data_IF_195239703085
#
_entry.id   IF_195239703085
#
_cell.length_a   1.000
_cell.length_b   1.000
_cell.length_c   1.000
_cell.angle_alpha   90.00
_cell.angle_beta   90.00
_cell.angle_gamma   90.00
#
_symmetry.space_group_name_H-M   'P 1'
#
loop_
_entity.id
_entity.type
_entity.pdbx_description
1 polymer ?
#
# COMPACT_ATOMS: atom_id res chain seq x y z
N UNK A 1 2.66 1.56 7.17
CA UNK A 1 1.94 0.80 7.89
C UNK A 1 2.34 -0.34 8.46
N UNK A 2 3.04 -0.47 9.83
CA UNK A 2 3.26 -1.15 10.80
C UNK A 2 2.55 -2.29 11.31
N UNK A 3 2.26 -3.33 10.78
CA UNK A 3 1.62 -3.95 11.76
C UNK A 3 1.80 -4.37 12.82
N UNK A 4 1.03 -3.73 14.25
CA UNK A 4 1.30 -3.69 15.26
C UNK A 4 0.89 -5.58 15.68
N UNK A 5 2.24 -6.04 15.59
CA UNK A 5 2.23 -7.98 16.55
C UNK A 5 1.55 -7.85 17.93
N UNK A 6 1.15 -6.73 18.37
CA UNK A 6 0.92 -6.52 19.69
C UNK A 6 -0.48 -7.69 20.36
N UNK A 7 -0.73 -8.33 19.72
CA UNK A 7 -2.21 -9.45 19.85
C UNK A 7 -1.30 -10.65 20.86
N UNK A 8 -1.37 -10.75 22.19
CA UNK A 8 -1.23 -11.62 22.84
C UNK A 8 -2.54 -12.34 23.55
N UNK A 9 -2.04 -13.48 23.91
CA UNK A 9 -3.26 -14.46 24.62
C UNK A 9 -4.59 -14.18 23.99
N UNK A 10 -4.66 -14.44 22.33
CA UNK A 10 -6.32 -14.33 22.41
C UNK A 10 -7.00 -15.61 22.70
N UNK A 11 -8.11 -15.39 23.18
CA UNK A 11 -9.57 -16.28 23.38
C UNK A 11 -9.85 -16.44 21.64
N UNK A 12 -10.52 -17.77 21.84
CA UNK A 12 -10.80 -18.01 20.55
C UNK A 12 -12.45 -17.22 19.54
N UNK A 13 -12.75 -16.44 20.93
CA UNK A 13 -13.81 -15.58 20.71
C UNK A 13 -13.01 -14.23 19.91
N UNK A 14 -11.86 -13.65 20.75
CA UNK A 14 -11.31 -12.44 20.34
C UNK A 14 -10.94 -12.88 18.84
N UNK A 15 -10.29 -13.82 18.48
CA UNK A 15 -10.24 -14.29 17.11
C UNK A 15 -10.84 -14.38 15.89
N UNK A 16 -12.51 -14.93 16.56
CA UNK A 16 -13.36 -14.60 16.30
C UNK A 16 -14.02 -12.99 15.51
N UNK A 17 -14.09 -12.59 16.67
CA UNK A 17 -13.87 -10.75 16.35
C UNK A 17 -13.45 -10.59 15.40
N UNK A 18 -11.76 -10.32 15.71
CA UNK A 18 -11.05 -10.15 14.99
C UNK A 18 -10.86 -10.22 13.37
N UNK A 19 -11.57 -11.66 13.28
CA UNK A 19 -11.65 -12.19 11.14
C UNK A 19 -13.12 -11.51 11.11
N UNK A 20 -14.00 -11.22 11.29
CA UNK A 20 -14.82 -10.66 11.28
C UNK A 20 -15.38 -9.34 11.29
N UNK A 21 -14.25 -8.45 12.53
CA UNK A 21 -14.35 -6.91 11.90
C UNK A 21 -13.01 -7.01 10.99
N UNK A 22 -12.23 -7.12 10.61
CA UNK A 22 -11.63 -7.49 9.26
C UNK A 22 -12.08 -7.35 8.43
N UNK A 23 -12.98 -8.83 8.29
CA UNK A 23 -13.77 -8.84 7.11
C UNK A 23 -14.34 -7.72 6.71
N UNK A 24 -15.34 -6.99 7.88
CA UNK A 24 -15.95 -5.82 7.38
C UNK A 24 -15.10 -4.71 6.97
N UNK A 25 -14.16 -4.19 7.75
CA UNK A 25 -13.67 -3.02 7.58
C UNK A 25 -13.01 -3.53 5.84
N UNK A 26 -12.40 -4.71 5.92
CA UNK A 26 -11.66 -5.20 4.58
C UNK A 26 -12.85 -4.68 3.25
N UNK A 27 -13.78 -4.97 3.48
CA UNK A 27 -14.96 -5.13 2.37
C UNK A 27 -15.12 -3.35 1.81
N UNK A 28 -15.32 -2.34 3.28
CA UNK A 28 -15.42 -1.08 3.37
C UNK A 28 -13.64 -0.51 2.69
N UNK A 29 -13.10 -0.61 2.86
CA UNK A 29 -11.88 -0.12 2.57
C UNK A 29 -11.82 -0.22 0.89
N UNK A 30 -12.18 -1.56 0.52
CA UNK A 30 -11.89 -2.05 -0.99
C UNK A 30 -13.27 -1.46 -1.62
N UNK A 31 -14.22 -1.03 -1.17
CA UNK A 31 -15.55 -0.13 -1.95
C UNK A 31 -15.30 1.52 -2.12
N UNK A 32 -14.39 1.72 -0.75
CA UNK A 32 -14.09 3.08 -0.92
C UNK A 32 -12.80 3.26 -1.64
N UNK A 33 -11.58 2.30 -1.80
CA UNK A 33 -10.43 2.29 -2.93
C UNK A 33 -11.11 2.70 -4.40
N UNK A 34 -12.22 1.64 -4.67
CA UNK A 34 -12.66 1.65 -6.05
C UNK A 34 -13.32 3.09 -6.25
N UNK A 35 -14.47 3.94 -5.06
CA UNK A 35 -14.49 5.23 -5.44
C UNK A 35 -13.36 6.03 -5.19
N UNK A 36 -12.46 6.03 -5.11
CA UNK A 36 -10.73 6.73 -4.86
C UNK A 36 -10.48 6.48 -6.05
N UNK A 37 -10.24 5.52 -6.69
CA UNK A 37 -9.30 4.79 -8.16
C UNK A 37 -10.50 6.02 -9.18
N UNK A 38 -12.26 5.86 -9.22
CA UNK A 38 -12.58 6.79 -10.40
C UNK A 38 -12.80 8.35 -9.92
N UNK A 39 -12.43 8.39 -9.11
CA UNK A 39 -11.82 10.07 -8.90
C UNK A 39 -10.54 10.77 -9.60
N UNK A 40 -9.58 9.61 -9.92
CA UNK A 40 -8.84 9.99 -10.85
C UNK A 40 -7.63 10.73 -9.93
N UNK A 41 -7.00 11.69 -10.99
CA UNK A 41 -5.93 12.60 -10.34
C UNK A 41 -6.47 13.60 -9.29
N UNK A 42 -8.20 13.90 -9.60
CA UNK A 42 -8.65 14.81 -9.45
C UNK A 42 -9.04 14.50 -7.59
N UNK A 43 -8.66 15.49 -6.98
CA UNK A 43 -9.05 15.72 -5.20
C UNK A 43 -9.02 16.15 -4.51
N UNK A 44 -10.25 16.68 -4.18
CA UNK A 44 -10.46 17.55 -2.90
C UNK A 44 -11.27 17.96 -1.62
N UNK A 45 -11.27 18.98 -0.57
CA UNK A 45 -12.28 18.39 0.35
C UNK A 45 -13.67 18.20 0.27
N UNK A 46 -14.33 18.12 -0.50
CA UNK A 46 -15.92 18.01 -0.62
C UNK A 46 -15.89 16.40 -1.38
N UNK A 47 -14.96 15.63 -2.12
CA UNK A 47 -15.04 14.23 -2.49
C UNK A 47 -14.37 13.29 -1.14
N UNK A 48 -13.63 13.89 -0.18
CA UNK A 48 -13.07 13.34 0.89
C UNK A 48 -14.17 13.60 1.49
N UNK A 49 -14.68 14.37 1.99
CA UNK A 49 -16.17 14.24 2.81
C UNK A 49 -17.58 13.40 2.35
N UNK A 50 -17.82 13.49 1.06
CA UNK A 50 -18.55 12.94 0.77
C UNK A 50 -18.36 10.87 0.59
N UNK A 51 -16.97 10.49 0.33
CA UNK A 51 -16.73 9.55 1.03
C UNK A 51 -16.14 8.93 2.36
N UNK A 52 -16.11 9.97 3.32
CA UNK A 52 -16.20 10.01 4.66
C UNK A 52 -17.74 9.53 5.01
N UNK A 53 -18.41 10.30 4.52
CA UNK A 53 -20.19 10.22 5.11
C UNK A 53 -20.86 9.18 4.22
N UNK A 54 -19.85 8.77 3.28
CA UNK A 54 -20.52 7.21 2.63
C UNK A 54 -20.54 6.23 3.75
N UNK A 55 -19.60 5.93 4.71
CA UNK A 55 -18.85 4.73 5.20
C UNK A 55 -19.27 5.08 6.62
N UNK A 56 -20.00 6.13 7.14
CA UNK A 56 -20.31 6.82 8.68
C UNK A 56 -21.61 5.89 9.18
N UNK A 57 -22.57 5.52 8.17
CA UNK A 57 -23.50 4.45 8.63
C UNK A 57 -23.68 3.68 8.75
N UNK A 58 -22.17 2.78 7.92
CA UNK A 58 -22.37 1.60 8.15
C UNK A 58 -20.44 1.35 9.17
N UNK A 59 -19.81 2.11 9.54
CA UNK A 59 -19.12 2.17 10.34
C UNK A 59 -19.05 3.26 11.78
N UNK A 60 -17.85 3.65 12.81
CA UNK A 60 -17.93 4.43 13.20
C UNK A 60 -16.67 5.63 12.65
N UNK A 61 -17.39 6.72 13.13
CA UNK A 61 -16.68 7.57 12.68
C UNK A 61 -15.14 7.93 12.63
N UNK A 62 -14.86 7.45 13.41
CA UNK A 62 -13.23 6.87 13.18
C UNK A 62 -12.50 6.27 12.67
N UNK A 63 -13.20 5.28 12.64
CA UNK A 63 -12.88 4.09 11.20
C UNK A 63 -13.46 4.41 9.95
N UNK A 64 -14.79 5.37 9.52
CA UNK A 64 -14.62 5.89 8.52
C UNK A 64 -13.41 6.96 8.26
N UNK A 65 -13.05 7.40 8.99
CA UNK A 65 -11.92 8.69 8.81
C UNK A 65 -10.76 7.65 8.84
N UNK A 66 -10.28 6.74 9.18
CA UNK A 66 -9.19 5.96 8.97
C UNK A 66 -9.49 5.35 7.92
N UNK A 67 -10.48 4.84 7.15
CA UNK A 67 -10.46 3.95 5.72
C UNK A 67 -10.46 4.66 4.93
N UNK A 68 -11.10 6.07 4.80
CA UNK A 68 -11.21 6.98 3.83
C UNK A 68 -9.80 7.77 3.76
N UNK A 69 -8.48 7.94 4.85
CA UNK A 69 -7.56 7.98 4.66
C UNK A 69 -6.66 7.03 3.87
N UNK A 70 -6.52 5.44 4.49
CA UNK A 70 -5.90 4.70 4.61
C UNK A 70 -6.04 4.33 2.51
N UNK A 71 -6.62 4.34 2.16
CA UNK A 71 -6.93 3.85 0.99
C UNK A 71 -6.80 5.21 -0.31
N UNK A 72 -7.09 6.30 0.14
CA UNK A 72 -6.12 7.51 -0.55
C UNK A 72 -4.33 7.22 -0.56
N UNK A 73 -4.28 7.19 0.83
CA UNK A 73 -2.99 6.65 0.70
C UNK A 73 -2.01 5.57 -0.39
N UNK A 74 -2.92 4.87 -0.44
CA UNK A 74 -3.00 3.56 -0.99
C UNK A 74 -2.73 3.84 -2.49
N UNK A 75 -3.99 4.32 -2.78
CA UNK A 75 -3.96 4.90 -4.20
C UNK A 75 -2.94 6.22 -4.62
N UNK A 76 -2.79 7.20 -3.61
CA UNK A 76 -1.15 7.75 -4.35
C UNK A 76 0.47 6.67 -3.96
N UNK A 77 0.25 5.73 -3.41
CA UNK A 77 1.34 4.84 -3.33
C UNK A 77 1.13 4.38 -4.18
N UNK A 78 0.36 3.57 -4.85
CA UNK A 78 0.03 2.61 -6.20
C UNK A 78 0.71 3.51 -7.20
N UNK A 79 -0.23 5.03 -7.57
CA UNK A 79 -0.06 5.64 -8.70
C UNK A 79 1.42 6.70 -9.06
N UNK A 80 2.43 6.76 -7.52
CA UNK A 80 4.19 6.71 -7.71
C UNK A 80 4.10 5.49 -8.09
N UNK A 81 4.40 4.36 -7.94
CA UNK A 81 4.76 3.17 -8.16
C UNK A 81 4.54 3.08 -9.92
N UNK A 82 2.86 3.63 -10.55
CA UNK A 82 2.80 3.09 -11.66
C UNK A 82 3.87 3.69 -12.68
N UNK A 83 3.59 5.05 -11.71
CA UNK A 83 4.68 6.25 -12.76
C UNK A 83 6.49 6.00 -12.83
N UNK A 84 6.90 5.64 -11.43
CA UNK A 84 8.24 5.05 -11.75
C UNK A 84 8.34 4.00 -12.62
N UNK A 85 7.24 2.91 -12.57
CA UNK A 85 7.01 1.82 -13.72
C UNK A 85 7.18 2.50 -15.14
N UNK A 86 6.62 3.25 -15.73
CA UNK A 86 6.54 3.50 -17.15
C UNK A 86 7.95 4.67 -17.20
N UNK A 87 8.32 5.71 -16.19
CA UNK A 87 9.75 6.01 -16.43
C UNK A 87 10.96 4.83 -16.73
N UNK A 88 11.29 3.95 -16.26
CA UNK A 88 11.80 2.88 -15.98
C UNK A 88 12.40 2.28 -17.26
N UNK A 89 10.37 1.90 -17.89
CA UNK A 89 10.50 1.26 -18.83
C UNK A 89 10.85 2.23 -20.68
N UNK A 90 10.86 3.05 -20.20
CA UNK A 90 11.12 4.44 -21.27
C UNK A 90 12.17 4.55 -21.39
N UNK A 91 13.22 4.68 -20.00
CA UNK A 91 14.37 4.97 -20.18
C UNK A 91 15.74 3.72 -20.97
N UNK A 92 14.87 2.12 -20.38
CA UNK A 92 15.28 1.23 -21.01
C UNK A 92 14.86 1.04 -22.80
N UNK A 93 14.33 1.57 -22.89
CA UNK A 93 13.64 1.45 -24.58
C UNK A 93 14.39 2.85 -25.51
N UNK A 94 15.00 4.09 -24.64
CA UNK A 94 15.67 4.75 -25.79
C UNK A 94 17.17 4.10 -26.11
N UNK A 95 17.04 4.36 -27.59
CA UNK A 95 18.60 3.91 -28.25
C UNK A 95 19.56 4.99 -27.81
N UNK A 96 20.37 4.47 -26.84
CA UNK A 96 21.95 5.04 -26.56
C UNK A 96 22.09 4.91 -24.91
N UNK A 97 21.19 4.45 -24.51
CA UNK A 97 21.38 4.05 -23.00
C UNK A 97 22.28 2.58 -22.73
N UNK A 98 23.32 2.51 -23.36
CA UNK A 98 24.28 1.42 -23.24
C UNK A 98 25.01 1.52 -22.61
N UNK A 99 24.80 1.59 -21.49
CA UNK A 99 25.65 1.47 -19.84
C UNK A 99 25.55 0.66 -19.12
N UNK A 100 26.05 -0.79 -19.81
CA UNK A 100 26.16 -1.79 -18.94
C UNK A 100 26.91 -1.96 -17.92
N UNK A 101 27.76 -1.12 -17.63
CA UNK A 101 28.83 -1.51 -16.53
C UNK A 101 28.06 -0.39 -15.22
N UNK A 102 27.49 -0.09 -14.99
CA UNK A 102 26.65 0.54 -13.53
C UNK A 102 25.64 -0.23 -12.79
N UNK A 103 25.82 -1.41 -12.47
CA UNK A 103 25.06 -2.31 -11.48
C UNK A 103 26.56 -2.46 -10.77
N UNK A 104 26.57 -2.39 -9.27
CA UNK A 104 27.37 -2.30 -8.40
C UNK A 104 27.31 -4.37 -8.18
N UNK A 105 27.57 -5.13 -8.43
CA UNK A 105 27.62 -6.72 -8.22
C UNK A 105 28.89 -6.11 -7.47
N UNK A 106 28.14 -6.78 -5.91
CA UNK A 106 28.68 -6.99 -4.76
C UNK A 106 30.06 -7.89 -5.03
N UNK A 107 30.78 -7.86 -4.76
CA UNK A 107 31.84 -8.95 -4.97
C UNK A 107 32.58 -9.25 -4.02
N UNK A 108 31.02 -10.56 -3.93
CA UNK A 108 31.69 -11.42 -2.56
C UNK A 108 32.68 -12.27 -3.19
N UNK A 109 33.62 -12.21 -2.86
CA UNK A 109 34.87 -12.84 -2.86
C UNK A 109 35.85 -12.94 -1.83
N UNK A 110 35.34 -13.67 -1.01
CA UNK A 110 35.82 -13.72 0.10
C UNK A 110 36.07 -15.27 -0.07
N UNK A 111 37.97 -15.44 -0.57
CA UNK A 111 38.47 -15.97 -0.26
C UNK A 111 38.73 -17.12 0.56
N UNK A 112 38.83 -18.44 0.85
CA UNK A 112 38.97 -19.24 1.95
C UNK A 112 40.45 -19.27 2.24
N UNK A 113 40.69 -18.96 3.55
CA UNK A 113 42.20 -18.77 4.18
C UNK A 113 42.28 -20.88 4.89
N UNK A 114 43.03 -21.63 3.75
CA UNK A 114 43.30 -22.48 4.08
C UNK A 114 44.77 -21.92 5.09
N UNK A 115 45.08 -22.68 6.07
CA UNK A 115 46.88 -22.54 6.39
C UNK A 115 46.65 -23.63 7.68
N UNK A 116 47.68 -24.73 7.38
CA UNK A 116 48.33 -24.96 8.05
C UNK A 116 47.67 -26.07 9.25
#
# INVERSE_FOLDING_TARGET
MAVRTRLKQLTPADEKVLALVGAHLGSLASRDLKVRCGQGLEHCADTWAARKRALTPVSSSRWAGSLTKATHDQWALARRGQLAHIQLADASSRPGSGDRDRWPVRQLHGRVRNIG
#
